data_IF_995299351626
#
_entry.id   IF_995299351626
#
_cell.length_a   1.000
_cell.length_b   1.000
_cell.length_c   1.000
_cell.angle_alpha   90.00
_cell.angle_beta   90.00
_cell.angle_gamma   90.00
#
_symmetry.space_group_name_H-M   'P 1'
#
loop_
_entity.id
_entity.type
_entity.pdbx_description
1 polymer ?
#
# COMPACT_ATOMS: atom_id res chain seq x y z
N UNK A 1 -77.62 0.06 29.18
CA UNK A 1 -77.02 -0.72 27.82
C UNK A 1 -75.68 -0.31 27.00
N UNK A 2 -74.49 -0.84 27.13
CA UNK A 2 -73.66 -1.03 26.46
C UNK A 2 -73.09 -0.18 25.32
N UNK A 3 -71.76 0.23 25.65
CA UNK A 3 -70.70 -0.27 24.87
C UNK A 3 -69.29 0.41 25.31
N UNK A 4 -67.98 -0.21 25.82
CA UNK A 4 -67.07 -1.28 25.18
C UNK A 4 -66.03 -0.59 24.87
N UNK A 5 -64.95 -0.79 25.56
CA UNK A 5 -63.65 -0.94 25.46
C UNK A 5 -63.20 -0.54 24.20
N UNK A 6 -62.27 0.44 23.80
CA UNK A 6 -61.00 0.05 23.10
C UNK A 6 -59.88 1.00 23.23
N UNK A 7 -58.96 -0.25 24.04
CA UNK A 7 -57.51 -0.46 23.95
C UNK A 7 -56.95 -0.07 22.17
N UNK A 8 -56.38 1.37 22.25
CA UNK A 8 -55.54 0.96 20.47
C UNK A 8 -54.39 2.20 20.74
N UNK A 9 -53.33 1.25 21.12
CA UNK A 9 -52.26 2.14 20.87
C UNK A 9 -51.35 2.58 20.10
N UNK A 10 -51.44 3.96 20.22
CA UNK A 10 -51.07 5.12 19.19
C UNK A 10 -49.39 5.39 19.88
N UNK A 11 -48.05 4.20 19.01
CA UNK A 11 -46.79 4.42 19.36
C UNK A 11 -46.83 5.11 18.25
N UNK A 12 -46.34 6.24 18.61
CA UNK A 12 -45.73 7.46 17.60
C UNK A 12 -44.15 7.67 17.83
N UNK A 13 -43.06 6.65 17.38
CA UNK A 13 -42.15 6.96 17.14
C UNK A 13 -41.28 7.99 17.02
N UNK A 14 -40.55 8.64 17.70
CA UNK A 14 -39.37 8.94 17.74
C UNK A 14 -39.27 10.39 16.39
N UNK A 15 -38.97 11.18 16.42
CA UNK A 15 -37.28 11.86 15.67
C UNK A 15 -36.86 12.59 16.26
N UNK A 16 -35.91 12.60 17.28
CA UNK A 16 -35.03 13.10 17.68
C UNK A 16 -33.90 12.99 16.56
N UNK A 17 -33.70 14.29 16.53
CA UNK A 17 -33.35 14.75 15.28
C UNK A 17 -31.42 14.03 15.62
N UNK A 18 -31.05 12.71 15.98
CA UNK A 18 -30.00 12.52 15.94
C UNK A 18 -29.07 13.62 14.54
N UNK A 19 -28.28 14.16 15.04
CA UNK A 19 -26.82 14.86 14.56
C UNK A 19 -25.90 13.59 14.25
N UNK A 20 -25.90 13.10 12.90
CA UNK A 20 -25.15 11.47 13.06
C UNK A 20 -23.73 12.28 13.23
N UNK A 21 -22.83 11.84 14.27
CA UNK A 21 -21.84 12.15 14.53
C UNK A 21 -21.23 11.50 13.07
N UNK A 22 -20.28 12.49 12.59
CA UNK A 22 -19.37 11.87 11.49
C UNK A 22 -17.99 11.73 12.30
N UNK A 23 -17.77 10.63 12.79
CA UNK A 23 -17.01 9.48 13.76
C UNK A 23 -17.07 8.41 14.41
N UNK A 24 -17.09 7.76 13.33
CA UNK A 24 -16.73 5.77 13.26
C UNK A 24 -16.50 5.17 12.04
N UNK A 25 -15.87 5.32 11.30
CA UNK A 25 -15.46 4.77 10.26
C UNK A 25 -14.86 3.81 10.70
N UNK A 26 -15.21 2.33 10.52
CA UNK A 26 -14.57 1.22 11.09
C UNK A 26 -13.77 1.10 10.00
N UNK A 27 -12.20 1.53 10.02
CA UNK A 27 -11.33 1.02 9.37
C UNK A 27 -11.00 -0.33 9.65
N UNK A 28 -11.13 -1.52 9.17
CA UNK A 28 -11.14 -2.63 8.83
C UNK A 28 -11.92 -3.94 8.02
N UNK A 29 -12.95 -3.51 7.00
CA UNK A 29 -13.01 -4.62 6.45
C UNK A 29 -13.54 -4.05 5.03
N UNK A 30 -12.37 -3.14 4.42
CA UNK A 30 -12.78 -3.42 2.43
C UNK A 30 -12.38 -4.54 2.34
N UNK A 31 -13.11 -5.69 2.17
CA UNK A 31 -13.39 -6.98 1.58
C UNK A 31 -13.13 -6.21 0.19
N UNK A 32 -12.22 -6.82 -0.58
CA UNK A 32 -11.67 -6.66 -2.42
C UNK A 32 -13.06 -6.96 -2.92
N UNK A 33 -13.58 -5.81 -3.78
CA UNK A 33 -14.85 -5.90 -4.41
C UNK A 33 -14.64 -4.42 -5.40
N UNK A 34 -13.30 -4.15 -5.68
CA UNK A 34 -13.21 -2.98 -6.22
C UNK A 34 -13.58 -2.97 -8.03
N UNK A 35 -14.43 -4.15 -8.27
CA UNK A 35 -14.77 -4.53 -9.29
C UNK A 35 -16.42 -4.06 -9.44
N UNK A 36 -17.31 -4.31 -8.18
CA UNK A 36 -18.57 -4.04 -7.89
C UNK A 36 -18.91 -2.88 -8.05
N UNK A 37 -17.46 -2.04 -7.18
CA UNK A 37 -17.88 -0.63 -6.69
C UNK A 37 -18.21 0.26 -7.93
N UNK A 38 -19.16 1.23 -7.62
CA UNK A 38 -19.52 1.86 -8.22
C UNK A 38 -18.60 3.22 -8.30
N UNK A 39 -18.48 4.35 -9.49
CA UNK A 39 -17.47 5.35 -9.61
C UNK A 39 -17.05 6.07 -8.40
N UNK A 40 -18.56 6.55 -7.67
CA UNK A 40 -18.41 7.41 -6.61
C UNK A 40 -17.49 6.73 -4.88
N UNK A 41 -18.09 5.03 -5.00
CA UNK A 41 -17.43 4.17 -4.25
C UNK A 41 -15.74 4.26 -4.14
N UNK A 42 -15.26 4.01 -5.83
CA UNK A 42 -13.91 4.22 -6.28
C UNK A 42 -13.47 5.48 -5.47
N UNK A 43 -13.86 6.93 -5.84
CA UNK A 43 -13.75 8.15 -5.51
C UNK A 43 -13.30 8.40 -3.91
N UNK A 44 -14.47 7.45 -3.49
CA UNK A 44 -14.41 8.24 -1.86
C UNK A 44 -13.14 7.31 -1.14
N UNK A 45 -12.91 5.45 -1.71
CA UNK A 45 -11.74 5.03 -1.33
C UNK A 45 -10.35 6.07 -1.67
N UNK A 46 -10.48 6.16 -2.55
CA UNK A 46 -9.22 6.65 -3.21
C UNK A 46 -8.67 7.95 -2.66
N UNK A 47 -10.12 8.97 -2.13
CA UNK A 47 -9.78 10.10 -1.67
C UNK A 47 -9.53 9.82 -0.15
N UNK A 48 -10.10 9.08 0.39
CA UNK A 48 -9.56 8.69 2.37
C UNK A 48 -8.31 8.40 2.10
N UNK A 49 -7.84 7.13 0.82
CA UNK A 49 -6.41 6.77 0.89
C UNK A 49 -5.30 7.76 0.86
N UNK A 50 -5.93 9.26 -0.48
CA UNK A 50 -4.95 9.73 -0.25
C UNK A 50 -4.94 10.99 1.14
N UNK A 51 -5.78 11.15 1.55
CA UNK A 51 -5.87 11.51 2.78
C UNK A 51 -5.00 11.34 3.83
N UNK A 52 -4.56 9.71 3.82
CA UNK A 52 -3.22 9.35 5.03
C UNK A 52 -2.46 9.62 4.72
N UNK A 53 -2.00 9.34 2.96
CA UNK A 53 -0.75 9.68 2.57
C UNK A 53 -0.14 10.87 2.34
N UNK A 54 -1.13 11.93 1.69
CA UNK A 54 -0.53 12.87 1.15
C UNK A 54 -1.18 14.12 2.34
N UNK A 55 -0.29 14.23 3.58
CA UNK A 55 -0.95 15.55 4.26
C UNK A 55 -1.40 16.79 3.41
N UNK A 56 -0.39 16.87 2.45
CA UNK A 56 0.02 18.39 1.89
C UNK A 56 -0.97 17.62 0.27
N UNK A 57 -1.17 16.85 -0.04
CA UNK A 57 -1.66 16.65 -1.53
C UNK A 57 -0.89 16.16 -2.10
N UNK A 58 1.15 16.19 -2.04
CA UNK A 58 2.07 15.98 -3.03
C UNK A 58 2.97 15.39 -1.72
N UNK A 59 3.48 14.05 -2.33
CA UNK A 59 5.08 13.81 -1.28
C UNK A 59 6.06 14.66 -2.06
N UNK A 60 6.77 15.64 -1.31
CA UNK A 60 8.18 15.96 -1.33
C UNK A 60 9.46 15.57 -1.48
N UNK A 61 9.91 16.14 -1.74
CA UNK A 61 11.47 15.33 -2.15
C UNK A 61 12.43 15.38 -0.89
N UNK A 62 12.82 14.37 -0.39
CA UNK A 62 13.29 14.12 0.95
C UNK A 62 14.72 14.97 0.40
N UNK A 63 15.31 16.24 1.32
CA UNK A 63 16.11 16.62 1.00
C UNK A 63 17.66 16.01 1.54
N UNK A 64 18.92 15.83 1.73
CA UNK A 64 20.07 15.25 2.29
C UNK A 64 20.03 13.48 2.16
N UNK A 65 18.39 12.93 1.80
CA UNK A 65 18.60 11.87 1.31
C UNK A 65 19.89 10.93 1.37
N UNK A 66 20.56 11.49 -0.25
CA UNK A 66 21.71 10.68 -0.63
C UNK A 66 22.54 10.87 0.81
N UNK A 67 22.98 11.81 1.45
CA UNK A 67 24.04 11.74 2.38
C UNK A 67 23.58 10.96 3.46
N UNK A 68 22.35 10.55 3.88
CA UNK A 68 21.87 9.91 4.60
C UNK A 68 22.08 8.38 4.26
N UNK A 69 21.92 8.26 3.43
CA UNK A 69 22.20 7.10 2.20
C UNK A 69 23.82 6.59 1.80
N UNK A 70 24.76 7.08 2.51
CA UNK A 70 25.74 7.19 1.69
C UNK A 70 26.40 6.35 1.87
N UNK A 71 26.50 5.11 2.95
CA UNK A 71 27.08 3.94 3.55
C UNK A 71 26.16 2.65 2.79
N UNK A 72 25.07 2.93 2.34
CA UNK A 72 24.15 1.82 1.87
C UNK A 72 24.43 2.32 0.19
N UNK A 73 24.70 3.04 -0.23
CA UNK A 73 24.53 3.43 -1.49
C UNK A 73 24.91 1.97 -2.23
N UNK A 74 25.80 1.28 -2.01
CA UNK A 74 26.73 -0.05 -2.68
C UNK A 74 26.34 -1.02 -1.77
N UNK A 75 25.73 -2.23 -1.73
CA UNK A 75 25.41 -3.19 -0.83
C UNK A 75 27.41 -4.00 -1.21
N UNK A 76 27.80 -3.82 0.02
CA UNK A 76 28.43 -4.69 0.37
C UNK A 76 28.68 -6.00 -0.11
N UNK A 77 27.41 -6.72 0.23
CA UNK A 77 27.56 -8.45 0.26
C UNK A 77 26.83 -8.44 -0.93
N UNK A 78 26.68 -8.39 -1.96
CA UNK A 78 26.03 -7.95 -3.03
C UNK A 78 25.48 -9.25 -3.93
N UNK A 79 27.02 -9.82 -4.09
CA UNK A 79 26.73 -11.40 -4.76
C UNK A 79 26.24 -11.95 -3.82
N UNK A 80 26.32 -12.13 -2.59
CA UNK A 80 25.48 -13.20 -1.31
C UNK A 80 23.97 -12.66 -1.46
N UNK A 81 23.80 -11.42 -1.82
CA UNK A 81 22.66 -11.08 -1.55
C UNK A 81 21.75 -11.59 -2.86
N UNK A 82 22.56 -11.12 -3.78
CA UNK A 82 21.75 -11.47 -5.33
C UNK A 82 21.39 -12.94 -5.42
N UNK A 83 22.85 -14.10 -5.55
CA UNK A 83 22.39 -15.17 -5.61
C UNK A 83 21.20 -15.88 -4.29
N UNK A 84 21.33 -15.07 -2.86
CA UNK A 84 20.61 -15.80 -2.58
C UNK A 84 18.44 -15.51 -2.83
N UNK A 85 18.43 -14.10 -3.10
CA UNK A 85 17.49 -13.46 -3.83
C UNK A 85 16.95 -14.37 -4.88
N UNK A 86 17.88 -14.87 -6.04
CA UNK A 86 18.07 -15.41 -7.35
C UNK A 86 17.25 -16.81 -6.54
N UNK A 87 17.72 -17.38 -5.92
CA UNK A 87 17.58 -18.77 -5.57
C UNK A 87 16.14 -19.13 -4.81
N UNK A 88 15.29 -18.19 -4.23
CA UNK A 88 13.99 -17.63 -3.79
C UNK A 88 14.35 -17.86 -2.31
N UNK A 89 15.73 -17.46 -1.97
CA UNK A 89 15.16 -16.87 -0.46
C UNK A 89 14.08 -16.04 0.37
N UNK A 90 13.69 -15.93 1.02
CA UNK A 90 12.80 -15.20 1.46
C UNK A 90 13.35 -13.95 2.41
N UNK A 91 14.34 -15.00 3.30
CA UNK A 91 15.07 -14.56 4.40
C UNK A 91 16.60 -14.90 4.34
N UNK A 92 17.90 -14.32 4.43
CA UNK A 92 19.54 -14.25 4.84
C UNK A 92 20.11 -13.82 5.63
N UNK A 93 20.33 -14.31 7.34
CA UNK A 93 20.12 -14.00 8.22
C UNK A 93 19.16 -13.23 9.26
N UNK A 94 19.76 -11.87 9.68
CA UNK A 94 19.07 -11.06 10.33
C UNK A 94 18.29 -9.70 9.28
N UNK A 95 18.25 -10.71 7.81
CA UNK A 95 17.65 -9.95 6.88
C UNK A 95 16.53 -10.41 6.25
N UNK A 96 15.50 -9.98 6.10
CA UNK A 96 14.47 -10.27 4.93
C UNK A 96 14.79 -9.63 3.06
N UNK A 97 15.04 -10.91 2.21
CA UNK A 97 15.43 -10.44 1.17
C UNK A 97 14.21 -10.79 0.05
N UNK A 98 13.81 -10.14 -1.63
CA UNK A 98 13.51 -10.38 -2.52
C UNK A 98 13.89 -10.19 -3.75
N UNK A 99 13.35 -10.94 -4.71
CA UNK A 99 14.03 -11.34 -5.84
C UNK A 99 12.90 -10.01 -7.16
N UNK A 100 13.19 -10.04 -7.96
CA UNK A 100 12.72 -8.82 -8.85
C UNK A 100 12.98 -9.57 -10.54
N UNK A 101 12.19 -9.46 -11.27
CA UNK A 101 12.81 -10.40 -12.76
C UNK A 101 12.12 -9.38 -13.53
N UNK A 102 12.44 -9.59 -14.78
CA UNK A 102 11.84 -8.41 -15.76
C UNK A 102 11.49 -9.40 -17.07
N UNK A 103 9.83 -9.29 -17.11
CA UNK A 103 9.64 -10.55 -17.68
C UNK A 103 9.93 -11.92 -17.48
N UNK A 104 9.92 -12.52 -18.73
CA UNK A 104 10.49 -13.91 -18.70
C UNK A 104 11.72 -14.45 -18.62
N UNK A 105 12.69 -12.80 -17.71
CA UNK A 105 13.96 -13.39 -17.72
C UNK A 105 14.24 -14.01 -16.37
N UNK A 106 15.32 -15.43 -16.59
CA UNK A 106 15.44 -16.17 -15.50
C UNK A 106 16.55 -15.23 -14.18
N UNK A 107 17.44 -14.05 -14.98
CA UNK A 107 18.11 -13.16 -13.95
C UNK A 107 17.20 -12.17 -13.62
N UNK A 108 17.50 -11.89 -12.22
CA UNK A 108 16.90 -11.01 -11.27
C UNK A 108 17.43 -9.13 -11.97
N UNK A 109 16.61 -8.71 -11.78
CA UNK A 109 17.51 -7.41 -12.79
C UNK A 109 17.32 -6.74 -11.35
N UNK A 110 16.84 -7.18 -10.37
CA UNK A 110 16.89 -6.30 -8.85
C UNK A 110 16.69 -6.93 -7.67
N UNK A 111 17.07 -6.42 -6.35
CA UNK A 111 16.89 -7.36 -5.44
C UNK A 111 16.44 -6.29 -4.41
N UNK A 112 15.81 -6.41 -3.23
CA UNK A 112 15.18 -5.58 -2.37
C UNK A 112 15.88 -6.58 -0.49
N UNK A 113 16.22 -5.31 0.07
CA UNK A 113 16.68 -5.82 1.51
C UNK A 113 15.87 -5.11 2.35
N UNK A 114 15.23 -6.14 3.57
CA UNK A 114 15.06 -4.93 4.73
C UNK A 114 15.77 -5.52 6.07
N UNK A 115 16.18 -5.25 7.07
CA UNK A 115 17.00 -5.54 8.38
C UNK A 115 15.89 -5.70 8.88
N UNK A 116 16.11 -7.21 9.76
CA UNK A 116 14.96 -7.52 10.29
C UNK A 116 14.79 -6.86 11.67
N UNK A 117 15.53 -6.02 12.29
CA UNK A 117 15.70 -5.02 13.42
C UNK A 117 15.31 -3.73 12.72
N UNK A 118 14.66 -3.28 11.66
CA UNK A 118 14.35 -2.13 11.45
C UNK A 118 13.70 -2.49 10.01
N UNK A 119 12.24 -2.87 10.30
CA UNK A 119 11.92 -3.18 9.10
C UNK A 119 10.75 -2.04 8.37
N UNK A 120 11.17 -0.51 8.87
CA UNK A 120 10.66 0.64 8.44
C UNK A 120 11.25 1.04 7.26
N UNK A 121 12.25 0.47 6.62
CA UNK A 121 12.97 0.60 5.49
C UNK A 121 13.27 -0.27 4.46
N UNK A 122 13.41 -0.63 3.32
CA UNK A 122 13.40 -1.69 2.46
C UNK A 122 14.51 -1.10 1.35
N UNK A 123 15.16 -1.83 0.98
CA UNK A 123 16.45 -1.02 0.20
C UNK A 123 16.67 -1.90 -0.83
N UNK A 124 16.06 -1.12 -2.33
CA UNK A 124 15.83 -1.87 -3.66
C UNK A 124 17.35 -1.74 -4.43
N UNK A 125 17.88 -2.66 -5.02
CA UNK A 125 19.43 -2.91 -5.15
C UNK A 125 19.71 -3.40 -6.80
N UNK A 126 20.06 -2.93 -7.34
CA UNK A 126 20.71 -3.47 -8.97
C UNK A 126 21.02 -4.68 -8.64
N UNK A 127 21.11 -5.48 -10.15
CA UNK A 127 21.39 -6.68 -9.87
C UNK A 127 23.38 -6.56 -9.84
N UNK A 128 23.81 -5.72 -9.82
CA UNK A 128 25.22 -4.99 -9.42
C UNK A 128 25.40 -4.57 -8.04
N UNK A 129 24.65 -4.46 -7.13
CA UNK A 129 24.61 -3.87 -5.20
C UNK A 129 24.58 -2.74 -5.67
N UNK A 130 24.09 -1.93 -6.54
CA UNK A 130 24.05 -0.25 -6.48
C UNK A 130 22.68 0.05 -6.21
N UNK A 131 22.54 0.41 -4.97
CA UNK A 131 21.04 1.08 -4.59
C UNK A 131 20.50 2.23 -5.23
N UNK A 132 19.02 2.04 -5.94
CA UNK A 132 18.71 2.00 -6.69
C UNK A 132 17.13 3.19 -6.28
N UNK A 133 16.27 2.59 -5.57
CA UNK A 133 15.33 2.68 -4.42
C UNK A 133 15.51 2.68 -2.97
N UNK A 134 14.81 3.47 -2.34
CA UNK A 134 14.19 3.05 -0.79
C UNK A 134 13.01 3.40 -0.48
N UNK A 135 12.63 2.40 0.00
CA UNK A 135 10.91 2.58 0.61
C UNK A 135 11.18 3.15 1.89
N UNK A 136 10.25 3.95 2.90
CA UNK A 136 9.46 3.94 3.93
C UNK A 136 8.87 3.41 4.22
N UNK A 137 8.10 2.62 5.21
CA UNK A 137 7.11 1.91 5.55
C UNK A 137 6.89 2.54 7.20
N UNK A 138 5.39 2.88 6.56
CA UNK A 138 4.56 3.45 8.11
C UNK A 138 3.01 2.58 8.11
N UNK A 139 2.36 2.99 8.94
CA UNK A 139 1.46 1.97 9.82
C UNK A 139 2.04 0.45 10.61
N UNK A 140 1.59 0.00 10.61
CA UNK A 140 1.42 -1.32 11.16
C UNK A 140 2.53 -2.37 10.60
N UNK A 141 2.68 -2.04 9.56
CA UNK A 141 3.82 -3.55 9.37
C UNK A 141 4.40 -3.90 10.16
N UNK A 142 4.54 -5.19 10.19
CA UNK A 142 3.95 -6.15 9.05
C UNK A 142 2.54 -6.59 8.99
N UNK A 143 1.93 -6.31 10.01
CA UNK A 143 0.26 -6.28 9.91
C UNK A 143 -0.26 -5.41 9.37
N UNK A 144 -1.53 -5.06 8.98
CA UNK A 144 -2.28 -4.62 7.84
C UNK A 144 -3.73 -3.68 8.81
N UNK A 145 -3.91 -2.46 8.02
CA UNK A 145 -2.98 -1.81 6.83
C UNK A 145 -1.57 -1.10 7.43
N UNK A 146 -0.90 -0.54 6.42
CA UNK A 146 0.45 0.32 6.14
C UNK A 146 0.46 0.78 4.82
N UNK A 147 1.16 1.39 4.47
CA UNK A 147 1.60 1.90 3.81
C UNK A 147 3.49 2.07 3.55
N UNK A 148 3.53 2.57 1.65
CA UNK A 148 5.47 2.91 2.17
C UNK A 148 4.99 3.91 0.89
N UNK A 149 6.36 4.60 0.80
CA UNK A 149 6.94 5.61 -0.18
C UNK A 149 8.51 5.33 -0.44
N UNK A 150 8.17 5.50 -2.35
CA UNK A 150 9.27 5.05 -2.75
C UNK A 150 9.81 6.30 -3.02
N UNK A 151 11.43 6.32 -2.84
CA UNK A 151 12.19 6.90 -3.16
C UNK A 151 13.91 6.96 -4.00
N UNK A 152 14.02 7.51 -5.22
CA UNK A 152 15.21 7.75 -5.66
C UNK A 152 16.24 7.96 -4.54
N UNK A 153 17.85 7.38 -4.69
CA UNK A 153 18.75 7.65 -4.21
C UNK A 153 18.86 9.07 -4.12
N UNK A 154 18.34 10.03 -4.77
CA UNK A 154 18.30 11.53 -5.52
C UNK A 154 17.89 12.04 -4.12
N UNK A 155 16.77 11.55 -3.54
CA UNK A 155 15.26 12.50 -2.51
C UNK A 155 14.19 12.65 -3.50
N UNK A 156 14.24 12.36 -4.52
CA UNK A 156 13.13 12.22 -5.42
C UNK A 156 12.34 11.51 -5.04
N UNK A 157 10.58 11.51 -5.13
CA UNK A 157 9.47 10.43 -4.57
C UNK A 157 9.09 9.58 -6.05
N UNK A 158 8.93 8.12 -5.97
CA UNK A 158 8.53 7.92 -7.26
C UNK A 158 7.13 7.19 -7.42
N UNK A 159 7.20 6.55 -6.26
CA UNK A 159 5.44 6.33 -6.00
C UNK A 159 4.96 6.18 -4.60
N UNK A 160 3.59 6.05 -3.66
CA UNK A 160 3.23 5.53 -2.94
C UNK A 160 2.90 4.00 -3.21
N UNK A 161 2.10 3.72 -2.18
CA UNK A 161 1.55 2.21 -2.09
C UNK A 161 0.76 2.29 -0.59
N UNK A 162 -0.98 1.80 -0.65
CA UNK A 162 -1.22 1.61 0.39
C UNK A 162 -1.66 0.02 0.54
N UNK A 163 -1.16 -0.89 1.48
CA UNK A 163 -1.69 -1.79 1.70
C UNK A 163 -2.51 -2.49 2.93
N UNK A 164 -4.16 -2.71 2.22
CA UNK A 164 -4.81 -2.93 2.55
C UNK A 164 -4.98 -4.64 3.33
N UNK A 165 -4.07 -5.02 2.52
CA UNK A 165 -4.22 -6.69 3.05
C UNK A 165 -2.62 -7.65 1.88
N UNK A 166 -2.56 -8.50 2.31
CA UNK A 166 -1.48 -9.42 1.19
C UNK A 166 -1.98 -9.44 -0.02
N UNK A 167 -3.38 -9.18 -0.45
CA UNK A 167 -3.92 -9.24 -1.91
C UNK A 167 -4.07 -8.14 -2.66
N UNK A 168 -4.56 -6.88 -1.72
CA UNK A 168 -5.33 -5.56 -2.19
C UNK A 168 -4.04 -4.21 -1.59
N UNK A 169 -3.90 -3.89 -3.02
CA UNK A 169 -2.81 -2.34 -2.75
C UNK A 169 -3.21 -1.97 -3.52
N UNK A 170 -3.30 -0.31 -3.00
CA UNK A 170 -3.72 0.94 -4.32
C UNK A 170 -2.50 2.25 -4.03
N UNK A 171 -2.26 2.36 -5.51
CA UNK A 171 -1.02 2.53 -6.05
C UNK A 171 -1.38 4.05 -6.54
N UNK A 172 -0.23 5.25 -5.83
CA UNK A 172 -0.37 6.32 -6.53
C UNK A 172 0.97 6.71 -6.68
N UNK A 173 0.76 7.69 -7.82
CA UNK A 173 2.10 8.27 -8.27
C UNK A 173 2.33 9.55 -7.00
N UNK A 174 3.55 10.36 -7.09
CA UNK A 174 4.10 11.11 -5.80
C UNK A 174 3.21 12.33 -5.98
N UNK A 175 2.60 12.92 -7.01
CA UNK A 175 1.79 13.79 -7.32
C UNK A 175 -0.09 13.31 -6.23
N UNK A 176 -0.13 12.25 -5.96
CA UNK A 176 -1.41 11.95 -5.69
C UNK A 176 -2.28 10.96 -6.64
N UNK A 177 -1.99 11.25 -7.94
CA UNK A 177 -2.82 10.85 -9.05
C UNK A 177 -2.94 9.57 -8.62
N UNK A 178 -4.33 8.52 -8.58
CA UNK A 178 -4.19 7.25 -8.78
C UNK A 178 -3.67 6.66 -9.76
N UNK A 179 -3.25 5.59 -9.68
CA UNK A 179 -2.72 4.98 -10.98
C UNK A 179 -3.10 3.24 -10.90
N UNK A 180 -3.69 2.72 -9.71
CA UNK A 180 -4.55 1.60 -9.90
C UNK A 180 -4.29 0.71 -8.70
N UNK A 181 -5.55 -0.23 -8.74
CA UNK A 181 -5.09 -1.32 -7.62
C UNK A 181 -5.01 -2.56 -8.09
N UNK A 182 -3.76 -2.96 -7.25
CA UNK A 182 -3.33 -4.23 -7.57
C UNK A 182 -4.49 -4.97 -6.78
N UNK A 183 -4.63 -6.04 -7.36
CA UNK A 183 -5.33 -7.66 -6.24
C UNK A 183 -5.16 -8.58 -6.87
N UNK A 184 -4.76 -9.35 -6.44
CA UNK A 184 -3.89 -10.82 -6.37
C UNK A 184 -2.92 -10.17 -7.23
N UNK A 185 -3.12 -11.07 -8.95
CA UNK A 185 -2.46 -10.61 -9.67
C UNK A 185 -2.46 -9.83 -10.63
N UNK A 186 -3.69 -9.14 -10.70
CA UNK A 186 -3.84 -8.32 -11.59
C UNK A 186 -4.29 -6.77 -11.26
N UNK A 187 -3.56 -5.65 -11.93
CA UNK A 187 -3.53 -4.46 -11.44
C UNK A 187 -4.96 -2.95 -12.27
N UNK A 188 -6.03 -2.91 -11.22
CA UNK A 188 -7.04 -2.54 -12.18
C UNK A 188 -6.89 -1.08 -12.16
N UNK A 189 -7.12 -0.53 -13.49
CA UNK A 189 -7.50 0.89 -13.37
C UNK A 189 -8.75 1.51 -12.98
N UNK A 190 -9.21 2.91 -12.27
CA UNK A 190 -10.35 3.36 -12.07
C UNK A 190 -11.42 2.87 -12.50
N UNK A 191 -11.74 2.56 -14.21
CA UNK A 191 -12.72 1.74 -14.84
C UNK A 191 -12.69 0.12 -14.53
N UNK A 192 -11.97 -0.35 -13.47
CA UNK A 192 -11.93 -1.85 -13.36
C UNK A 192 -11.57 -2.78 -14.32
N UNK A 193 -10.79 -1.99 -15.44
CA UNK A 193 -9.49 -2.54 -16.14
C UNK A 193 -8.77 -3.37 -16.85
N UNK A 194 -8.29 -4.42 -16.72
CA UNK A 194 -6.94 -4.73 -16.26
C UNK A 194 -5.49 -4.46 -17.27
N UNK A 195 -4.98 -3.18 -16.85
CA UNK A 195 -3.90 -2.54 -16.92
C UNK A 195 -2.29 -3.26 -17.06
N UNK A 196 -2.32 -4.05 -15.77
CA UNK A 196 -0.97 -4.84 -16.06
C UNK A 196 -1.51 -6.63 -14.77
N UNK A 197 -0.49 -7.51 -15.15
CA UNK A 197 -0.75 -8.62 -14.30
C UNK A 197 1.02 -9.15 -13.89
N UNK A 198 0.81 -9.83 -12.44
CA UNK A 198 2.06 -10.09 -12.13
C UNK A 198 2.13 -11.77 -11.35
N UNK A 199 2.98 -12.48 -12.18
CA UNK A 199 2.90 -14.07 -12.61
C UNK A 199 3.39 -14.45 -11.07
N UNK A 200 3.80 -13.91 -9.80
CA UNK A 200 4.25 -14.74 -8.71
C UNK A 200 3.65 -13.80 -7.39
N UNK A 201 3.41 -14.78 -6.40
CA UNK A 201 3.16 -14.66 -4.72
C UNK A 201 4.58 -15.23 -3.96
#
# INVERSE_FOLDING_TARGET
MKFLKHILIGFILSQSLAFANYNDVYIADIQYDWIKKTEVEKEAIISEIQDIIFENGVITKQDNLKSQLKNLIKDKNHLNNYYAASAGYKELDEKNISAFYFKNQKHIYMYAIQDKKDISRIYYYSALGKLKYVDYVYGEYPEYPYYSIQYKTSGKPVSAIYFVSKDTQYLFAPNGDFTGVWHKHNLYNKSSEIILTRTTY
#
